data_IF_610021616277
#
_entry.id   IF_610021616277
#
_cell.length_a   1.000
_cell.length_b   1.000
_cell.length_c   1.000
_cell.angle_alpha   90.00
_cell.angle_beta   90.00
_cell.angle_gamma   90.00
#
_symmetry.space_group_name_H-M   'P 1'
#
loop_
_entity.id
_entity.type
_entity.pdbx_description
1 polymer ?
#
# COMPACT_ATOMS: atom_id res chain seq x y z
N UNK A 1 -7.72 7.57 -16.66
CA UNK A 1 -6.15 7.42 -16.59
C UNK A 1 -5.71 6.96 -15.14
N UNK A 2 -4.52 5.72 -16.01
CA UNK A 2 -4.12 4.99 -14.67
C UNK A 2 -3.58 5.24 -13.58
N UNK A 3 -4.23 4.39 -12.48
CA UNK A 3 -3.32 4.67 -11.17
C UNK A 3 -2.72 4.37 -10.78
N UNK A 4 -1.20 5.13 -10.55
CA UNK A 4 0.11 4.27 -9.83
C UNK A 4 0.25 4.53 -8.52
N UNK A 5 0.67 3.26 -8.04
CA UNK A 5 1.25 2.73 -6.66
C UNK A 5 2.25 2.17 -6.52
N UNK A 6 2.76 2.46 -5.02
CA UNK A 6 3.68 2.00 -4.46
C UNK A 6 3.22 1.39 -3.29
N UNK A 7 3.08 0.06 -3.04
CA UNK A 7 2.52 -0.78 -1.77
C UNK A 7 4.00 -0.86 -1.15
N UNK A 8 5.00 -0.15 -0.69
CA UNK A 8 6.09 -0.88 -0.12
C UNK A 8 6.85 0.83 0.53
N UNK A 9 5.99 1.30 1.17
CA UNK A 9 7.32 2.46 1.75
C UNK A 9 7.24 1.61 3.12
N UNK A 10 8.83 1.94 3.21
CA UNK A 10 9.41 1.21 5.05
C UNK A 10 9.47 2.49 6.41
N UNK A 11 8.73 2.53 7.03
CA UNK A 11 8.57 3.35 8.10
C UNK A 11 10.02 3.39 8.81
N UNK A 12 10.71 4.63 8.40
CA UNK A 12 11.95 4.50 9.16
C UNK A 12 11.95 4.68 10.85
N UNK A 13 12.55 5.12 11.56
CA UNK A 13 12.65 5.84 12.98
C UNK A 13 12.39 6.90 12.98
N UNK A 14 12.66 7.94 11.83
CA UNK A 14 12.05 9.13 11.59
C UNK A 14 11.13 9.34 10.84
N UNK A 15 10.07 10.05 11.68
CA UNK A 15 8.87 10.44 10.96
C UNK A 15 8.78 11.52 9.95
N UNK A 16 9.92 12.56 9.94
CA UNK A 16 9.93 13.45 8.95
C UNK A 16 10.47 12.87 7.55
N UNK A 17 11.55 11.95 8.04
CA UNK A 17 11.83 11.49 6.17
C UNK A 17 11.04 10.51 6.01
N UNK A 18 9.78 9.71 7.07
CA UNK A 18 8.59 9.27 6.38
C UNK A 18 7.67 9.93 5.33
N UNK A 19 7.40 11.63 6.34
CA UNK A 19 7.00 12.58 5.36
C UNK A 19 6.72 12.59 4.32
N UNK A 20 8.84 13.56 4.02
CA UNK A 20 9.48 13.97 2.92
C UNK A 20 9.04 12.75 2.03
N UNK A 21 9.11 11.52 2.34
CA UNK A 21 9.01 9.84 1.26
C UNK A 21 7.70 10.86 0.38
N UNK A 22 6.49 10.58 1.40
CA UNK A 22 5.38 10.52 1.04
C UNK A 22 4.72 11.46 0.30
N UNK A 23 5.66 13.05 0.34
CA UNK A 23 5.46 14.02 -0.07
C UNK A 23 6.43 13.92 -1.82
N UNK A 24 6.99 13.54 -2.05
CA UNK A 24 8.35 12.79 -3.42
C UNK A 24 7.50 11.98 -4.15
N UNK A 25 6.63 11.02 -3.30
CA UNK A 25 5.97 10.32 -4.16
C UNK A 25 4.90 10.46 -5.11
N UNK A 26 4.22 11.88 -4.18
CA UNK A 26 2.94 12.59 -4.62
C UNK A 26 3.50 13.68 -5.77
N UNK A 27 4.68 14.03 -5.56
CA UNK A 27 5.22 14.69 -6.58
C UNK A 27 5.93 13.84 -8.08
N UNK A 28 5.93 12.72 -7.60
CA UNK A 28 6.82 11.59 -8.73
C UNK A 28 5.30 11.04 -9.44
N UNK A 29 4.22 11.67 -9.04
CA UNK A 29 2.96 10.85 -9.53
C UNK A 29 2.45 9.72 -8.86
N UNK A 30 2.17 9.27 -8.01
CA UNK A 30 1.63 8.54 -7.15
C UNK A 30 0.84 8.50 -6.87
N UNK A 31 -0.38 8.19 -6.96
CA UNK A 31 -1.35 8.36 -6.11
C UNK A 31 -2.23 7.90 -5.19
N UNK A 32 -1.37 6.73 -4.72
CA UNK A 32 -1.68 4.97 -3.57
C UNK A 32 -0.64 5.46 -3.21
N UNK A 33 -0.35 5.12 -1.94
CA UNK A 33 1.24 4.84 -1.20
C UNK A 33 1.00 3.72 -0.11
N UNK A 34 1.54 2.53 0.23
CA UNK A 34 1.13 2.10 1.67
C UNK A 34 2.37 2.02 2.59
N UNK A 35 2.37 2.25 4.17
CA UNK A 35 3.55 2.43 4.49
C UNK A 35 3.48 1.27 5.26
N UNK A 36 4.63 -0.09 5.10
CA UNK A 36 4.70 -1.09 5.32
C UNK A 36 5.61 -1.15 7.04
N UNK A 37 4.88 -2.02 7.83
CA UNK A 37 5.17 -2.64 8.59
C UNK A 37 6.13 -3.87 9.16
N UNK A 38 7.08 -4.01 9.05
CA UNK A 38 7.95 -5.54 8.78
C UNK A 38 8.08 -6.12 10.43
N UNK A 39 7.50 -7.47 10.07
CA UNK A 39 7.80 -7.80 11.53
C UNK A 39 8.29 -9.07 11.41
N UNK A 40 9.60 -9.34 11.93
CA UNK A 40 10.00 -10.80 12.44
C UNK A 40 9.67 -11.60 13.75
N UNK A 41 9.22 -12.61 13.74
CA UNK A 41 8.63 -13.54 14.74
C UNK A 41 10.07 -14.22 15.04
N UNK A 42 10.64 -13.37 16.22
CA UNK A 42 12.37 -14.05 16.73
C UNK A 42 11.45 -14.85 17.86
N UNK A 43 10.00 -15.18 18.26
CA UNK A 43 9.42 -16.00 19.48
C UNK A 43 8.12 -16.02 19.04
N UNK A 44 7.58 -17.35 19.65
CA UNK A 44 6.46 -17.71 19.24
C UNK A 44 4.84 -17.18 19.51
N UNK A 45 5.46 -16.11 20.39
CA UNK A 45 4.16 -15.23 21.05
C UNK A 45 4.42 -13.43 20.68
N UNK A 46 4.71 -13.39 19.77
CA UNK A 46 5.08 -11.99 19.46
C UNK A 46 3.47 -11.13 18.95
N UNK A 47 3.16 -10.25 19.64
CA UNK A 47 1.95 -9.25 19.33
C UNK A 47 2.32 -8.42 18.27
N UNK A 48 1.58 -8.49 16.96
CA UNK A 48 1.41 -7.36 16.08
C UNK A 48 1.19 -6.24 16.29
N UNK A 49 2.24 -4.74 16.00
CA UNK A 49 1.18 -4.04 16.53
C UNK A 49 0.53 -3.04 15.98
N UNK A 50 0.09 -1.97 16.92
CA UNK A 50 -1.45 -1.37 15.74
C UNK A 50 -0.53 -0.34 14.65
N UNK A 51 -1.73 -0.32 13.33
CA UNK A 51 -0.66 0.64 12.77
C UNK A 51 -0.89 2.01 13.17
N UNK A 52 0.32 2.89 12.89
CA UNK A 52 0.22 3.95 13.39
C UNK A 52 -1.05 4.99 12.40
N UNK A 53 -1.62 5.57 13.22
CA UNK A 53 -3.22 6.29 12.25
C UNK A 53 -2.38 7.58 11.41
N UNK A 54 -3.27 7.49 10.22
CA UNK A 54 -2.91 8.36 9.18
C UNK A 54 -2.89 9.85 9.37
N UNK A 55 -4.01 10.01 10.45
CA UNK A 55 -3.59 11.50 10.71
C UNK A 55 -3.20 12.05 11.96
N UNK A 56 -2.56 10.80 12.67
CA UNK A 56 -1.23 11.37 13.52
C UNK A 56 0.18 11.71 12.67
N UNK A 57 0.15 11.05 11.47
CA UNK A 57 1.49 11.56 10.38
C UNK A 57 1.42 12.04 9.77
N UNK A 58 0.07 12.78 9.55
CA UNK A 58 -0.01 14.15 8.20
C UNK A 58 -1.84 14.39 8.84
N UNK A 59 -1.14 16.11 9.22
CA UNK A 59 -2.61 17.30 9.34
C UNK A 59 -2.82 17.31 7.97
N UNK A 60 -2.21 17.39 6.73
CA UNK A 60 -2.65 17.52 5.69
C UNK A 60 -1.66 17.14 3.92
N UNK A 61 -2.20 15.78 3.72
CA UNK A 61 -1.73 14.95 2.68
C UNK A 61 -1.57 16.08 1.18
N UNK A 62 -0.40 15.30 0.40
CA UNK A 62 0.20 16.16 -0.25
C UNK A 62 -1.07 15.78 -1.33
N UNK A 63 -0.85 16.67 -2.66
CA UNK A 63 -1.52 16.96 -3.82
C UNK A 63 -0.93 16.05 -4.84
N UNK A 64 -1.32 15.36 -5.71
CA UNK A 64 -0.41 14.43 -6.05
C UNK A 64 -0.12 15.41 -7.58
N UNK A 65 0.92 15.70 -8.16
CA UNK A 65 1.34 16.29 -9.12
C UNK A 65 0.36 15.46 -10.58
N UNK A 66 0.18 16.41 -11.51
CA UNK A 66 -0.80 16.08 -12.64
C UNK A 66 -2.39 15.57 -12.25
N UNK A 67 -2.68 15.87 -11.11
CA UNK A 67 -3.83 15.26 -10.22
C UNK A 67 -4.02 16.30 -9.16
N UNK A 68 -5.67 16.72 -9.35
CA UNK A 68 -6.02 17.66 -8.63
C UNK A 68 -7.07 16.76 -6.97
N UNK A 69 -6.11 15.84 -6.81
CA UNK A 69 -6.34 14.82 -5.46
C UNK A 69 -5.35 14.49 -4.45
N UNK A 70 -5.73 14.44 -3.25
CA UNK A 70 -4.35 14.39 -2.62
C UNK A 70 -3.94 12.75 -2.43
N UNK A 71 -2.71 12.52 -2.62
CA UNK A 71 -2.47 10.75 -2.03
C UNK A 71 -3.24 10.41 -1.11
N UNK A 72 -3.62 9.09 -1.50
CA UNK A 72 -4.04 7.74 -0.41
C UNK A 72 -3.21 7.36 0.11
N UNK A 73 -3.14 7.25 1.59
CA UNK A 73 -2.09 6.88 2.55
C UNK A 73 -2.71 5.66 2.98
N UNK A 74 -2.37 4.33 2.73
CA UNK A 74 -2.63 3.07 3.41
C UNK A 74 -1.55 2.59 4.02
N UNK A 75 -1.85 1.42 4.89
CA UNK A 75 -1.59 0.22 5.69
C UNK A 75 -1.14 -0.68 5.55
N UNK A 76 0.18 -1.25 5.60
CA UNK A 76 1.17 -2.40 5.64
C UNK A 76 1.44 -3.14 6.38
N UNK A 77 1.35 -4.61 6.66
CA UNK A 77 1.59 -5.45 7.49
C UNK A 77 2.70 -6.48 6.43
N UNK A 78 3.89 -6.66 6.87
CA UNK A 78 4.62 -7.52 5.81
C UNK A 78 5.52 -8.54 7.11
N UNK A 79 4.96 -9.97 7.37
CA UNK A 79 5.77 -10.96 7.97
C UNK A 79 6.44 -11.82 7.31
N UNK A 80 7.51 -11.37 8.38
CA UNK A 80 8.74 -12.53 7.64
C UNK A 80 8.52 -13.73 8.17
N UNK A 81 8.20 -14.93 7.15
CA UNK A 81 7.90 -16.11 7.98
C UNK A 81 9.23 -17.15 7.91
N UNK A 82 9.96 -17.82 8.61
CA UNK A 82 11.03 -18.92 8.57
C UNK A 82 10.19 -20.20 9.10
N UNK A 83 8.95 -20.29 9.88
CA UNK A 83 8.42 -21.65 10.23
C UNK A 83 7.08 -21.24 9.67
N UNK A 84 6.45 -22.22 9.67
CA UNK A 84 4.68 -22.57 9.38
C UNK A 84 3.69 -22.33 10.34
N UNK A 85 4.21 -22.44 11.92
CA UNK A 85 3.51 -22.25 13.21
C UNK A 85 3.53 -20.52 12.94
N UNK A 86 4.06 -20.11 12.23
CA UNK A 86 3.78 -18.52 12.30
C UNK A 86 2.70 -17.65 11.64
N UNK A 87 2.48 -18.42 10.24
CA UNK A 87 1.24 -18.09 9.80
C UNK A 87 -0.04 -18.28 10.40
N UNK A 88 -0.11 -19.33 11.53
CA UNK A 88 -1.62 -19.20 12.51
C UNK A 88 -1.81 -17.89 13.08
N UNK A 89 -0.68 -16.90 13.35
CA UNK A 89 -1.27 -15.82 13.35
C UNK A 89 -1.79 -14.71 12.32
N UNK A 90 -1.36 -14.95 11.04
CA UNK A 90 -2.23 -14.46 9.83
C UNK A 90 -3.37 -15.21 9.63
N UNK A 91 -3.77 -16.05 10.32
CA UNK A 91 -5.23 -16.69 10.32
C UNK A 91 -6.11 -15.42 10.82
N UNK A 92 -7.58 -15.60 10.13
CA UNK A 92 -8.24 -14.53 9.99
C UNK A 92 -8.93 -14.16 11.47
N UNK A 93 -8.60 -15.06 12.83
CA UNK A 93 -8.65 -14.73 13.95
C UNK A 93 -8.02 -13.21 15.08
N UNK A 94 -6.75 -13.48 13.99
CA UNK A 94 -5.81 -11.98 14.67
C UNK A 94 -6.34 -10.55 14.60
N UNK A 95 -7.35 -10.16 15.50
CA UNK A 95 -7.23 -8.87 15.43
C UNK A 95 -7.00 -7.30 14.97
N UNK A 96 -6.02 -7.95 15.30
CA UNK A 96 -4.98 -6.49 14.98
C UNK A 96 -4.45 -7.13 13.15
N UNK A 97 -4.38 -8.06 12.63
CA UNK A 97 -4.06 -7.99 11.06
C UNK A 97 -5.34 -7.68 10.19
N UNK A 98 -6.49 -7.79 10.84
CA UNK A 98 -7.56 -6.52 10.12
C UNK A 98 -7.22 -5.32 10.33
N UNK A 99 -6.74 -4.24 10.84
CA UNK A 99 -5.73 -3.03 11.05
C UNK A 99 -5.78 -2.82 9.67
N UNK A 100 -4.96 -3.55 9.45
CA UNK A 100 -3.77 -2.82 8.03
C UNK A 100 -4.71 -3.31 7.13
N UNK A 101 -4.37 -2.47 6.02
CA UNK A 101 -5.15 -2.55 4.31
C UNK A 101 -4.88 -3.55 3.41
N UNK A 102 -3.39 -3.88 3.62
CA UNK A 102 -2.72 -4.59 3.11
C UNK A 102 -2.00 -5.42 4.22
N UNK A 103 -1.88 -6.58 3.43
CA UNK A 103 -0.91 -8.02 4.34
C UNK A 103 -0.12 -8.67 3.21
N UNK A 104 1.06 -9.04 3.59
CA UNK A 104 2.48 -9.43 3.16
C UNK A 104 2.86 -10.22 3.56
N UNK A 105 3.12 -11.52 3.22
CA UNK A 105 4.12 -12.26 3.60
C UNK A 105 5.50 -12.58 2.83
N UNK A 106 6.62 -12.50 3.72
CA UNK A 106 8.17 -12.95 3.26
C UNK A 106 8.62 -13.85 3.59
N UNK A 107 8.33 -15.53 2.50
CA UNK A 107 8.98 -16.91 3.53
C UNK A 107 10.40 -16.73 3.26
N UNK A 108 10.65 -17.87 3.98
CA UNK A 108 11.77 -18.24 4.12
C UNK A 108 12.35 -19.25 3.18
N UNK A 109 11.83 -20.32 3.20
CA UNK A 109 11.34 -21.71 3.36
C UNK A 109 10.47 -22.01 1.98
N UNK A 110 11.13 -22.85 0.91
CA UNK A 110 10.57 -23.48 -0.33
C UNK A 110 8.70 -23.72 0.08
N UNK A 111 8.42 -24.66 1.11
CA UNK A 111 7.46 -25.29 2.07
C UNK A 111 6.42 -24.07 1.75
N UNK A 112 6.44 -22.87 1.84
CA UNK A 112 5.78 -21.98 1.71
C UNK A 112 4.68 -21.12 0.32
N UNK A 113 5.85 -21.71 -0.61
CA UNK A 113 5.42 -21.45 -2.24
C UNK A 113 4.49 -21.77 -2.39
N UNK A 114 3.75 -22.77 -2.08
CA UNK A 114 2.44 -23.32 -2.56
C UNK A 114 0.91 -22.41 -2.77
N UNK A 115 1.30 -21.31 -2.65
CA UNK A 115 0.12 -20.40 -2.44
C UNK A 115 -0.51 -19.73 -3.41
N UNK A 116 0.18 -20.04 -5.03
CA UNK A 116 -0.08 -18.94 -6.04
C UNK A 116 -1.24 -19.12 -6.38
N UNK A 117 -1.61 -20.19 -6.10
CA UNK A 117 -3.33 -20.41 -7.25
C UNK A 117 -4.69 -19.65 -6.71
N UNK A 118 -4.10 -18.53 -5.43
CA UNK A 118 -5.30 -18.11 -4.67
C UNK A 118 -5.43 -16.30 -4.87
N UNK A 119 -4.81 -16.09 -6.08
CA UNK A 119 -5.27 -14.41 -6.51
C UNK A 119 -4.61 -13.81 -5.71
N UNK A 120 -2.78 -14.74 -5.27
CA UNK A 120 -2.28 -14.05 -4.67
C UNK A 120 -0.84 -13.02 -5.89
N UNK A 121 -0.81 -12.01 -5.13
CA UNK A 121 0.19 -10.95 -6.27
C UNK A 121 1.94 -11.60 -5.48
N UNK A 122 2.68 -11.40 -6.56
CA UNK A 122 4.47 -11.60 -6.07
C UNK A 122 4.99 -10.08 -6.11
N UNK A 123 5.68 -9.93 -4.86
CA UNK A 123 6.46 -8.21 -4.91
C UNK A 123 7.16 -8.80 -5.03
N UNK A 124 7.91 -8.15 -6.43
CA UNK A 124 9.61 -7.48 -6.81
C UNK A 124 9.97 -6.19 -6.09
N UNK A 125 10.53 -6.69 -4.82
CA UNK A 125 11.43 -5.16 -4.66
C UNK A 125 12.65 -4.40 -5.33
N UNK A 126 12.39 -3.26 -5.92
CA UNK A 126 13.49 -2.62 -6.53
C UNK A 126 14.88 -1.95 -5.98
N UNK A 127 14.89 -1.52 -4.90
CA UNK A 127 15.94 -0.36 -4.10
C UNK A 127 17.16 -1.13 -4.10
N UNK A 128 17.13 -2.44 -3.84
CA UNK A 128 18.45 -3.32 -3.46
C UNK A 128 19.40 -3.03 -4.74
N UNK A 129 18.33 -3.04 -5.78
CA UNK A 129 18.85 -3.06 -7.66
C UNK A 129 20.26 -1.83 -7.43
N UNK A 130 19.08 -0.81 -6.81
CA UNK A 130 19.80 0.73 -7.21
C UNK A 130 20.55 1.12 -5.37
N UNK A 131 20.52 0.19 -5.19
CA UNK A 131 21.46 0.98 -3.79
C UNK A 131 22.71 0.18 -4.24
N UNK A 132 23.40 -1.24 -4.05
CA UNK A 132 24.44 -1.62 -4.19
C UNK A 132 24.65 -2.73 -5.73
N UNK A 133 25.93 -2.62 -6.21
CA UNK A 133 26.06 -3.20 -7.03
C UNK A 133 26.24 -4.88 -7.24
N UNK A 134 26.19 -5.26 -5.78
CA UNK A 134 26.40 -6.87 -5.51
C UNK A 134 24.72 -7.35 -5.66
N UNK A 135 24.19 -6.53 -4.37
CA UNK A 135 22.74 -6.39 -4.62
C UNK A 135 21.56 -6.49 -5.69
N UNK A 136 22.23 -5.76 -6.70
CA UNK A 136 21.80 -5.37 -7.99
C UNK A 136 22.17 -6.85 -9.07
N UNK A 137 22.71 -7.74 -9.22
CA UNK A 137 23.20 -9.12 -9.63
C UNK A 137 22.07 -10.13 -9.18
N UNK A 138 21.95 -9.74 -7.44
CA UNK A 138 21.10 -10.92 -6.95
C UNK A 138 19.37 -10.38 -7.28
N UNK A 139 19.13 -9.24 -7.04
CA UNK A 139 17.55 -8.90 -7.44
C UNK A 139 17.50 -8.84 -9.29
N UNK A 140 18.12 -8.89 -10.11
CA UNK A 140 17.53 -9.14 -11.18
C UNK A 140 17.84 -10.58 -11.58
N UNK A 141 18.85 -11.35 -11.21
CA UNK A 141 18.56 -13.11 -11.37
C UNK A 141 17.45 -13.62 -10.81
N UNK A 142 17.04 -12.80 -9.12
CA UNK A 142 15.90 -13.72 -8.56
C UNK A 142 14.44 -13.35 -9.66
N UNK A 143 14.64 -12.11 -10.10
CA UNK A 143 13.54 -11.73 -10.92
C UNK A 143 13.18 -12.83 -11.70
N UNK A 144 14.27 -12.85 -12.92
CA UNK A 144 14.29 -13.95 -13.80
C UNK A 144 13.85 -15.08 -13.65
N UNK A 145 14.39 -15.24 -12.54
CA UNK A 145 13.84 -16.88 -12.22
C UNK A 145 12.25 -16.44 -11.65
N UNK A 146 11.56 -15.55 -10.93
CA UNK A 146 10.41 -14.99 -10.66
C UNK A 146 9.37 -15.10 -11.95
N UNK A 147 10.11 -14.35 -12.86
CA UNK A 147 9.20 -14.16 -14.35
C UNK A 147 9.19 -15.88 -15.05
N UNK A 148 10.41 -16.51 -14.99
CA UNK A 148 10.20 -17.96 -15.43
C UNK A 148 8.79 -19.11 -14.56
N UNK A 149 8.64 -18.68 -13.59
CA UNK A 149 7.83 -19.26 -12.99
C UNK A 149 6.08 -18.82 -12.95
N UNK A 150 6.07 -17.37 -13.07
CA UNK A 150 4.75 -16.58 -12.91
C UNK A 150 4.83 -16.23 -14.29
N UNK A 151 5.75 -16.16 -15.14
CA UNK A 151 4.99 -15.92 -16.99
C UNK A 151 4.87 -14.18 -16.79
N UNK A 152 5.43 -13.42 -15.63
CA UNK A 152 4.89 -12.17 -15.89
C UNK A 152 3.59 -11.85 -15.04
N UNK A 153 2.80 -12.97 -14.43
CA UNK A 153 1.44 -12.46 -14.56
C UNK A 153 1.21 -12.53 -12.59
N UNK A 154 0.93 -11.27 -12.50
CA UNK A 154 0.44 -11.48 -10.99
C UNK A 154 1.39 -10.84 -10.28
N UNK A 155 2.43 -9.83 -10.69
CA UNK A 155 4.14 -9.22 -10.13
C UNK A 155 3.13 -7.90 -9.94
N UNK A 156 4.13 -7.56 -8.57
CA UNK A 156 3.66 -6.13 -8.41
C UNK A 156 5.35 -5.33 -8.24
N UNK A 157 5.21 -4.38 -8.68
CA UNK A 157 6.59 -3.86 -8.42
C UNK A 157 7.03 -2.87 -7.50
N UNK A 158 7.89 -2.85 -6.47
CA UNK A 158 7.34 -1.67 -5.19
C UNK A 158 8.88 -1.06 -4.62
N UNK A 159 8.95 -0.42 -4.02
CA UNK A 159 10.48 0.20 -3.95
C UNK A 159 10.88 0.01 -2.41
N UNK A 160 9.95 -0.33 -1.48
CA UNK A 160 10.54 -0.72 -0.06
C UNK A 160 11.72 0.53 0.50
N UNK A 161 11.56 1.97 -0.33
CA UNK A 161 12.55 3.41 -0.46
C UNK A 161 12.27 3.59 1.78
N UNK A 162 13.33 3.63 2.07
CA UNK A 162 13.81 4.23 3.17
C UNK A 162 13.99 5.94 3.22
N UNK A 163 14.32 6.15 2.20
CA UNK A 163 14.82 7.71 1.78
C UNK A 163 14.36 7.72 0.54
N UNK A 164 14.12 9.24 0.08
CA UNK A 164 13.91 9.88 -0.64
C UNK A 164 14.27 9.75 -1.94
N UNK A 165 15.32 9.43 -1.72
CA UNK A 165 16.06 9.42 -2.95
C UNK A 165 16.23 7.79 -3.58
N UNK A 166 15.44 7.10 -3.19
CA UNK A 166 15.56 5.29 -3.54
C UNK A 166 14.12 5.46 -4.45
N UNK A 167 13.09 6.51 -3.73
CA UNK A 167 11.82 6.32 -4.77
C UNK A 167 12.08 6.97 -6.27
N UNK A 168 11.30 5.91 -7.38
CA UNK A 168 11.23 6.33 -8.51
C UNK A 168 10.61 7.01 -9.19
N UNK A 169 10.69 7.64 -10.46
CA UNK A 169 8.89 7.78 -10.89
C UNK A 169 8.02 6.50 -11.39
N UNK A 170 7.18 6.33 -11.50
CA UNK A 170 5.91 4.84 -11.68
C UNK A 170 6.63 4.70 -13.34
N UNK A 171 6.84 5.55 -14.16
CA UNK A 171 7.21 5.21 -15.73
C UNK A 171 8.62 4.27 -15.64
N UNK A 172 9.54 5.00 -15.20
CA UNK A 172 10.93 4.62 -14.95
C UNK A 172 10.80 3.24 -14.03
N UNK A 173 10.10 2.80 -13.08
CA UNK A 173 9.88 1.75 -12.18
C UNK A 173 9.23 0.96 -13.47
N UNK A 174 8.27 1.01 -13.99
CA UNK A 174 8.05 0.18 -15.08
C UNK A 174 8.95 0.04 -16.05
N UNK A 175 10.14 0.58 -16.40
CA UNK A 175 11.04 0.76 -17.19
C UNK A 175 12.14 -0.27 -16.58
N UNK A 176 12.11 0.00 -15.88
CA UNK A 176 12.72 -0.85 -14.66
C UNK A 176 12.16 -2.27 -14.57
N UNK A 177 10.62 -2.85 -15.10
CA UNK A 177 10.30 -4.19 -15.26
C UNK A 177 11.17 -4.42 -16.36
N UNK A 178 11.08 -4.21 -17.60
CA UNK A 178 11.52 -4.73 -18.63
C UNK A 178 13.29 -5.84 -18.46
N UNK A 179 13.64 -4.56 -17.44
CA UNK A 179 15.30 -5.40 -16.96
C UNK A 179 15.22 -6.80 -15.97
N UNK A 180 13.63 -6.78 -15.35
CA UNK A 180 13.49 -7.81 -14.98
C UNK A 180 12.76 -9.21 -15.76
N UNK A 181 12.46 -8.91 -17.08
CA UNK A 181 12.01 -9.91 -18.01
C UNK A 181 10.24 -9.70 -18.09
N UNK A 182 9.83 -8.68 -17.50
CA UNK A 182 8.17 -8.21 -17.88
C UNK A 182 8.39 -7.89 -19.45
N UNK A 183 7.31 -7.75 -19.93
CA UNK A 183 6.70 -7.20 -21.16
C UNK A 183 6.58 -5.85 -20.61
N UNK A 184 6.55 -4.63 -22.00
CA UNK A 184 6.18 -3.60 -21.70
C UNK A 184 4.64 -3.17 -21.13
N UNK A 185 3.72 -4.11 -21.31
CA UNK A 185 1.96 -4.57 -20.90
C UNK A 185 2.40 -4.60 -19.10
N UNK A 186 2.93 -5.59 -18.98
CA UNK A 186 2.98 -6.49 -17.48
C UNK A 186 3.39 -5.50 -16.94
N UNK A 187 4.88 -4.80 -17.15
CA UNK A 187 5.67 -3.69 -16.56
C UNK A 187 5.05 -2.53 -15.99
N UNK A 188 4.24 -2.15 -16.71
CA UNK A 188 3.02 -1.20 -16.31
C UNK A 188 1.96 -1.32 -15.45
N UNK A 189 1.12 -2.71 -16.23
CA UNK A 189 0.70 -3.21 -15.16
C UNK A 189 0.98 -3.66 -13.62
N UNK A 190 2.43 -3.85 -13.42
CA UNK A 190 2.83 -4.04 -12.37
C UNK A 190 2.84 -3.26 -11.65
N UNK A 191 2.50 -1.95 -11.77
CA UNK A 191 2.94 -0.39 -10.83
C UNK A 191 1.55 0.20 -10.94
N UNK A 192 0.17 -0.69 -11.67
CA UNK A 192 -0.94 0.20 -11.67
C UNK A 192 -1.92 -0.88 -11.37
N UNK A 193 -2.82 -1.43 -12.44
CA UNK A 193 -3.46 -2.48 -12.26
C UNK A 193 -3.17 -4.20 -10.99
N UNK A 194 -2.21 -4.10 -11.20
CA UNK A 194 -1.73 -5.50 -10.28
C UNK A 194 -1.78 -4.91 -9.01
N UNK A 195 -1.45 -3.71 -8.48
CA UNK A 195 -1.27 -3.05 -7.67
C UNK A 195 -3.23 -2.56 -6.90
N UNK A 196 -3.59 -2.65 -8.07
CA UNK A 196 -5.04 -2.44 -7.22
C UNK A 196 -6.54 -3.64 -7.43
N UNK A 197 -5.49 -4.57 -8.21
CA UNK A 197 -6.09 -6.08 -7.90
C UNK A 197 -5.36 -6.47 -6.37
N UNK A 198 -4.59 -6.54 -5.74
CA UNK A 198 -3.90 -6.40 -4.61
C UNK A 198 -4.54 -5.43 -3.06
N UNK A 199 -4.96 -4.36 -3.63
CA UNK A 199 -5.76 -3.17 -2.79
C UNK A 199 -7.13 -3.99 -2.59
N UNK A 200 -8.12 -3.99 -3.64
CA UNK A 200 -8.92 -4.63 -3.94
C UNK A 200 -9.20 -6.31 -2.82
N UNK A 201 -8.09 -6.88 -3.10
CA UNK A 201 -7.82 -8.09 -2.30
C UNK A 201 -7.79 -8.21 -0.97
N UNK A 202 -6.84 -7.10 -0.55
CA UNK A 202 -6.99 -6.55 1.00
C UNK A 202 -8.07 -5.85 1.62
N UNK A 203 -8.82 -5.62 0.79
CA UNK A 203 -10.62 -4.84 0.89
C UNK A 203 -11.53 -5.88 1.03
N UNK A 204 -11.73 -6.83 0.60
CA UNK A 204 -12.22 -7.75 0.74
C UNK A 204 -12.10 -8.71 1.76
N UNK A 205 -10.65 -8.97 2.24
CA UNK A 205 -10.16 -9.72 3.07
C UNK A 205 -10.76 -9.03 5.01
N UNK A 206 -10.89 -7.32 4.74
CA UNK A 206 -11.55 -6.73 5.74
C UNK A 206 -13.01 -7.30 5.79
N UNK A 207 -13.86 -6.94 5.05
CA UNK A 207 -14.79 -7.57 5.05
C UNK A 207 -15.36 -9.14 4.93
N UNK A 208 -16.62 -9.00 4.89
CA UNK A 208 -16.75 -10.71 4.08
C UNK A 208 -16.78 -10.59 2.88
N UNK A 209 -15.86 -12.18 2.72
CA UNK A 209 -15.35 -12.57 1.13
C UNK A 209 -16.85 -11.83 0.52
N UNK A 210 -16.46 -11.18 -0.56
CA UNK A 210 -17.05 -11.15 -1.64
C UNK A 210 -18.50 -9.94 -1.03
N UNK A 211 -18.47 -9.24 -0.08
CA UNK A 211 -19.28 -8.33 0.28
C UNK A 211 -18.49 -7.01 0.64
N UNK A 212 -18.83 -6.07 0.32
CA UNK A 212 -18.24 -4.71 0.71
C UNK A 212 -19.18 -3.76 1.16
N UNK A 213 -19.36 -3.46 3.10
CA UNK A 213 -20.42 -2.64 3.84
C UNK A 213 -19.45 -1.59 3.69
N UNK A 214 -20.46 -0.60 3.49
CA UNK A 214 -19.78 0.77 3.95
C UNK A 214 -21.01 1.63 4.34
N UNK A 215 -20.86 2.22 5.54
CA UNK A 215 -22.25 3.36 6.16
C UNK A 215 -21.55 4.67 5.38
N UNK A 216 -22.36 4.75 4.81
CA UNK A 216 -22.53 6.01 3.97
C UNK A 216 -22.85 7.31 5.09
N UNK A 217 -21.91 8.01 6.09
CA UNK A 217 -22.54 9.09 6.82
C UNK A 217 -22.52 9.93 5.69
N UNK A 218 -23.79 10.48 5.74
CA UNK A 218 -23.89 12.21 5.14
C UNK A 218 -22.97 13.08 5.49
N UNK A 219 -23.05 13.89 4.26
CA UNK A 219 -21.68 14.55 4.51
C UNK A 219 -22.62 15.88 5.21
N UNK A 220 -21.52 16.88 6.23
CA UNK A 220 -21.93 17.53 6.37
C UNK A 220 -22.72 18.47 5.31
N UNK A 221 -23.60 19.01 4.38
CA UNK A 221 -23.83 20.47 3.73
C UNK A 221 -24.01 21.22 4.77
N UNK A 222 -23.06 22.05 4.25
CA UNK A 222 -23.21 23.81 4.68
C UNK A 222 -24.29 24.38 3.81
N UNK A 223 -25.32 23.92 4.51
CA UNK A 223 -26.45 24.79 4.37
C UNK A 223 -27.52 24.25 5.29
N UNK A 224 -27.63 25.21 6.85
CA UNK A 224 -28.34 25.30 7.78
C UNK A 224 -28.36 26.78 8.58
N UNK A 225 -27.60 27.50 8.29
CA UNK A 225 -27.78 28.67 8.80
C UNK A 225 -29.00 29.34 8.46
N UNK A 226 -29.98 29.35 7.41
CA UNK A 226 -30.69 30.45 7.11
C UNK A 226 -32.16 29.47 7.27
N UNK A 227 -32.54 28.94 8.41
CA UNK A 227 -34.03 29.13 8.90
C UNK A 227 -33.69 29.65 9.94
N UNK A 228 -34.46 30.82 10.05
CA UNK A 228 -34.86 31.70 11.11
C UNK A 228 -35.84 32.27 10.15
N UNK A 229 -37.12 31.30 11.06
CA UNK A 229 -38.54 31.88 10.32
C UNK A 229 -39.02 33.39 10.30
N UNK A 230 -38.99 34.49 9.38
CA UNK A 230 -39.54 35.83 9.40
C UNK A 230 -41.25 35.40 9.45
N UNK A 231 -41.62 36.37 10.83
CA UNK A 231 -42.83 37.33 10.69
C UNK A 231 -42.88 36.71 12.50
N UNK A 232 -42.79 37.52 13.25
CA UNK A 232 -44.37 38.91 13.30
C UNK A 232 -43.63 40.05 14.27
N UNK A 233 -43.65 41.38 13.27
CA UNK A 233 -43.69 42.68 13.99
C UNK A 233 -45.07 42.60 13.22
N UNK A 234 -46.33 43.88 14.04
CA UNK A 234 -45.91 44.40 15.07
C UNK A 234 -47.47 44.21 15.94
N UNK A 235 -47.60 44.81 17.49
CA UNK A 235 -48.48 45.48 17.91
C UNK A 235 -47.98 46.11 19.33
N UNK A 236 -46.87 47.25 19.63
CA UNK A 236 -47.26 47.86 20.82
C UNK A 236 -47.97 49.34 20.49
N UNK A 237 -49.16 49.49 21.21
CA UNK A 237 -49.93 50.67 20.91
C UNK A 237 -49.76 51.23 22.80
N UNK A 238 -49.95 52.64 22.79
CA UNK A 238 -50.20 53.22 23.63
C UNK A 238 -50.48 52.74 24.98
#
# INVERSE_FOLDING_TARGET
MAVFADLDLRAGSDLKALRGLVENAAHLGYSVVAINHVVEFKEKKQEIEKPVAVSELFTTLPMVQGKSRPIKVLTRLTIIVSDPSHCNVLRATSSRVRLYDIVAVFPKTEKLFHAVDRGVCFELVYSPAIKDSTMRRYTISNALNLMQVCKGKNVIISSAAERPLEIRGPYDVANLGLLFGLSESDAKAAVSTNCRAALLHGETRKTAFGIISTVKKPRPSEADEDSLPACKKAKCEG
#
